data_IF_412369693430
#
_entry.id   IF_412369693430
#
_cell.length_a   1.000
_cell.length_b   1.000
_cell.length_c   1.000
_cell.angle_alpha   90.00
_cell.angle_beta   90.00
_cell.angle_gamma   90.00
#
_symmetry.space_group_name_H-M   'P 1'
#
loop_
_entity.id
_entity.type
_entity.pdbx_description
1 polymer ?
#
# COMPACT_ATOMS: atom_id res chain seq x y z
N UNK A 1 -30.98 58.35 17.82
CA UNK A 1 -32.00 57.23 18.13
C UNK A 1 -31.86 56.47 16.91
N UNK A 2 -31.36 55.11 17.14
CA UNK A 2 -31.45 54.16 18.10
C UNK A 2 -32.67 53.87 18.63
N UNK A 3 -33.04 52.30 18.70
CA UNK A 3 -32.03 51.21 18.90
C UNK A 3 -31.53 50.71 17.07
N UNK A 4 -31.90 49.13 17.09
CA UNK A 4 -32.03 48.61 16.63
C UNK A 4 -30.86 47.17 15.88
N UNK A 5 -30.46 46.16 16.20
CA UNK A 5 -30.71 44.90 17.11
C UNK A 5 -31.92 43.85 16.76
N UNK A 6 -31.65 42.74 16.24
CA UNK A 6 -30.27 41.98 15.85
C UNK A 6 -31.09 40.74 15.11
N UNK A 7 -29.73 39.41 15.17
CA UNK A 7 -30.29 38.18 15.25
C UNK A 7 -30.54 37.64 13.90
N UNK A 8 -29.89 36.42 13.20
CA UNK A 8 -30.39 35.56 12.61
C UNK A 8 -31.66 34.86 12.98
N UNK A 9 -32.55 33.84 12.18
CA UNK A 9 -32.53 32.34 12.78
C UNK A 9 -32.23 31.81 11.33
N UNK A 10 -31.70 30.64 11.14
CA UNK A 10 -31.68 29.69 10.14
C UNK A 10 -32.57 28.71 9.94
N UNK A 11 -33.60 28.28 9.09
CA UNK A 11 -33.74 26.87 8.88
C UNK A 11 -33.81 25.82 7.47
N UNK A 12 -33.16 25.50 6.68
CA UNK A 12 -33.72 24.65 5.91
C UNK A 12 -35.04 25.04 4.99
N UNK A 13 -34.92 25.14 3.71
CA UNK A 13 -35.58 24.83 2.93
C UNK A 13 -35.60 23.56 2.21
N UNK A 14 -36.65 22.17 2.56
CA UNK A 14 -36.90 20.89 2.75
C UNK A 14 -37.11 20.81 1.10
N UNK A 15 -36.28 20.50 0.41
CA UNK A 15 -35.94 19.98 -1.25
C UNK A 15 -36.03 18.72 -1.37
N UNK A 16 -37.09 17.90 -1.55
CA UNK A 16 -37.15 16.45 -1.61
C UNK A 16 -37.63 16.31 -2.29
N UNK A 17 -37.36 14.98 -3.51
CA UNK A 17 -38.29 14.78 -4.82
C UNK A 17 -38.24 15.84 -6.66
N UNK A 18 -37.05 15.70 -6.65
CA UNK A 18 -37.14 14.84 -8.41
C UNK A 18 -36.05 15.12 -8.67
N UNK A 19 -34.73 14.26 -8.85
CA UNK A 19 -33.84 13.84 -9.98
C UNK A 19 -33.59 12.47 -10.15
N UNK A 20 -34.60 11.96 -11.47
CA UNK A 20 -34.16 11.24 -12.21
C UNK A 20 -32.55 11.32 -12.85
N UNK A 21 -31.16 10.27 -12.28
CA UNK A 21 -30.86 9.85 -13.19
C UNK A 21 -30.14 8.62 -12.78
N UNK A 22 -30.43 7.64 -14.00
CA UNK A 22 -29.80 6.02 -13.95
C UNK A 22 -28.21 6.67 -13.43
N UNK A 23 -28.30 5.40 -12.20
CA UNK A 23 -27.35 5.25 -11.79
C UNK A 23 -26.74 3.82 -11.80
N UNK A 24 -26.03 3.20 -12.68
CA UNK A 24 -25.29 2.14 -12.33
C UNK A 24 -23.58 2.41 -12.12
N UNK A 25 -22.63 1.53 -12.15
CA UNK A 25 -21.48 1.28 -12.30
C UNK A 25 -20.49 2.21 -12.06
N UNK A 26 -20.09 2.04 -10.87
CA UNK A 26 -19.09 1.89 -10.30
C UNK A 26 -18.89 1.04 -9.56
N UNK A 27 -17.73 -0.08 -9.72
CA UNK A 27 -16.25 0.35 -9.33
C UNK A 27 -15.73 -0.52 -10.55
N UNK A 28 -14.98 -0.35 -11.24
CA UNK A 28 -14.16 -0.80 -13.14
C UNK A 28 -13.05 -0.80 -12.39
N UNK A 29 -12.43 -1.58 -10.85
CA UNK A 29 -11.27 -1.66 -10.55
C UNK A 29 -10.81 -3.64 -10.72
N UNK A 30 -10.97 -3.85 -11.66
CA UNK A 30 -11.17 -5.48 -12.36
C UNK A 30 -9.54 -5.61 -12.68
N UNK A 31 -8.40 -4.68 -12.96
CA UNK A 31 -7.53 -5.62 -13.89
C UNK A 31 -5.98 -5.07 -13.85
N UNK A 32 -5.77 -4.44 -12.23
CA UNK A 32 -4.53 -4.65 -11.98
C UNK A 32 -3.90 -6.09 -10.95
N UNK A 33 -4.59 -6.45 -10.24
CA UNK A 33 -4.16 -7.44 -9.34
C UNK A 33 -3.14 -8.68 -9.89
N UNK A 34 -3.68 -9.10 -11.16
CA UNK A 34 -2.51 -10.15 -12.07
C UNK A 34 -0.92 -9.58 -12.21
N UNK A 35 -0.87 -8.36 -12.36
CA UNK A 35 0.32 -7.45 -12.98
C UNK A 35 1.42 -7.13 -11.62
N UNK A 36 0.73 -6.59 -10.77
CA UNK A 36 1.21 -6.19 -9.58
C UNK A 36 1.81 -7.64 -8.70
N UNK A 37 0.96 -8.51 -8.48
CA UNK A 37 0.62 -9.84 -7.78
C UNK A 37 2.10 -11.00 -8.45
N UNK A 38 2.06 -10.65 -10.67
CA UNK A 38 3.19 -11.19 -10.59
C UNK A 38 4.58 -10.19 -10.52
N UNK A 39 4.62 -9.10 -10.63
CA UNK A 39 5.68 -8.13 -10.16
C UNK A 39 6.44 -8.91 -9.20
N UNK A 40 5.93 -8.72 -8.13
CA UNK A 40 5.83 -8.62 -6.33
C UNK A 40 6.76 -10.09 -6.03
N UNK A 41 5.64 -11.25 -7.19
CA UNK A 41 6.37 -12.73 -7.28
C UNK A 41 7.63 -12.53 -7.97
N UNK A 42 8.11 -11.99 -8.92
CA UNK A 42 8.97 -12.14 -9.36
C UNK A 42 10.28 -11.39 -8.63
N UNK A 43 10.09 -10.00 -8.23
CA UNK A 43 10.70 -9.51 -7.13
C UNK A 43 11.08 -10.29 -5.88
N UNK A 44 10.45 -10.88 -5.28
CA UNK A 44 10.60 -11.76 -4.00
C UNK A 44 10.86 -12.99 -4.91
N UNK A 45 11.30 -13.70 -5.70
CA UNK A 45 11.73 -14.90 -6.18
C UNK A 45 13.42 -14.60 -6.79
N UNK A 46 13.57 -13.51 -6.82
CA UNK A 46 14.85 -12.51 -7.27
C UNK A 46 15.72 -13.00 -5.68
N UNK A 47 14.91 -11.69 -5.21
CA UNK A 47 15.68 -11.75 -4.04
C UNK A 47 16.29 -13.51 -3.22
N UNK A 48 15.37 -14.18 -3.12
CA UNK A 48 15.20 -15.36 -2.81
C UNK A 48 16.58 -16.39 -3.43
N UNK A 49 16.60 -16.33 -4.95
CA UNK A 49 17.85 -16.55 -5.44
C UNK A 49 19.20 -15.33 -5.10
N UNK A 50 19.27 -14.86 -4.79
CA UNK A 50 19.98 -13.63 -4.40
C UNK A 50 20.16 -14.44 -2.63
N UNK A 51 19.59 -14.75 -1.67
CA UNK A 51 19.96 -15.02 -0.46
C UNK A 51 20.27 -16.84 -0.24
N UNK A 52 20.21 -17.32 -1.81
CA UNK A 52 21.01 -18.69 -1.63
C UNK A 52 22.20 -18.71 -1.41
N UNK A 53 22.59 -17.65 -2.26
CA UNK A 53 24.33 -17.38 -2.20
C UNK A 53 24.80 -16.17 -0.92
N UNK A 54 24.72 -17.55 0.08
CA UNK A 54 25.02 -17.32 1.60
C UNK A 54 25.95 -16.36 2.24
N UNK A 55 27.47 -16.86 1.09
CA UNK A 55 28.68 -16.52 0.99
C UNK A 55 28.82 -15.56 0.35
N UNK A 56 28.02 -14.49 -0.62
CA UNK A 56 28.32 -13.52 -1.22
C UNK A 56 27.41 -12.22 -0.23
N UNK A 57 28.01 -11.35 0.40
CA UNK A 57 27.64 -10.20 1.27
C UNK A 57 26.78 -9.19 0.48
N UNK A 58 27.36 -9.20 -0.92
CA UNK A 58 26.71 -8.37 -2.06
C UNK A 58 25.37 -8.97 -2.42
N UNK A 59 25.41 -9.98 -2.41
CA UNK A 59 24.05 -11.09 -3.35
C UNK A 59 23.10 -10.52 -1.66
N UNK A 60 23.26 -10.79 -0.59
CA UNK A 60 22.63 -10.59 0.67
C UNK A 60 22.01 -9.12 0.86
N UNK A 61 22.91 -8.20 0.83
CA UNK A 61 22.70 -6.71 0.66
C UNK A 61 21.27 -6.61 -0.47
N UNK A 62 21.85 -7.12 -1.74
CA UNK A 62 20.58 -6.44 -3.22
C UNK A 62 19.48 -7.57 -2.83
N UNK A 63 19.33 -8.23 -2.03
CA UNK A 63 18.48 -9.12 -1.43
C UNK A 63 17.41 -8.63 -0.08
N UNK A 64 18.57 -8.28 0.77
CA UNK A 64 17.39 -6.92 1.73
C UNK A 64 17.23 -5.55 0.79
N UNK A 65 17.94 -5.28 -0.20
CA UNK A 65 17.08 -3.87 -0.64
C UNK A 65 15.83 -4.07 -1.43
N UNK A 66 15.98 -5.45 -2.24
CA UNK A 66 14.84 -5.75 -3.26
C UNK A 66 13.74 -6.03 -1.90
N UNK A 67 14.14 -6.68 -1.06
CA UNK A 67 12.88 -6.72 0.09
C UNK A 67 12.06 -5.69 0.95
N UNK A 68 12.90 -4.47 1.21
CA UNK A 68 12.50 -3.44 1.40
C UNK A 68 11.34 -2.53 0.37
N UNK A 69 12.40 -2.38 -0.77
CA UNK A 69 11.33 -2.09 -1.97
C UNK A 69 10.53 -2.36 -2.14
N UNK A 70 10.01 -3.61 -1.91
CA UNK A 70 8.95 -4.83 -2.17
C UNK A 70 8.08 -4.08 -1.18
N UNK A 71 8.38 -4.40 0.35
CA UNK A 71 7.71 -4.06 1.49
C UNK A 71 7.17 -2.21 1.49
N UNK A 72 7.67 -1.87 1.01
CA UNK A 72 7.33 -0.08 0.72
C UNK A 72 6.53 -0.12 -0.63
N UNK A 73 6.60 -0.79 -1.77
CA UNK A 73 5.90 -0.79 -2.78
C UNK A 73 4.13 -1.30 -2.51
N UNK A 74 4.70 -2.47 -1.67
CA UNK A 74 3.71 -3.74 -2.08
C UNK A 74 3.47 -3.65 0.00
N UNK A 75 2.95 -2.83 0.83
CA UNK A 75 2.62 -3.48 1.93
C UNK A 75 1.94 -4.32 2.29
N UNK A 76 0.66 -4.75 2.03
CA UNK A 76 -0.15 -5.43 2.50
C UNK A 76 0.34 -7.11 1.49
N UNK A 77 1.44 -7.09 0.56
CA UNK A 77 1.64 -7.99 -0.37
C UNK A 77 2.66 -9.35 0.81
N UNK A 78 2.27 -10.37 1.38
CA UNK A 78 2.39 -11.01 2.31
C UNK A 78 3.50 -10.98 3.22
N UNK A 79 3.37 -9.52 4.03
CA UNK A 79 4.27 -8.79 4.65
C UNK A 79 5.27 -9.79 5.89
N UNK A 80 4.38 -10.72 6.47
CA UNK A 80 5.08 -11.46 7.14
C UNK A 80 5.91 -12.67 6.49
N UNK A 81 5.72 -12.63 5.29
CA UNK A 81 6.73 -13.89 4.27
C UNK A 81 8.29 -12.66 4.60
N UNK A 82 7.92 -11.23 3.86
CA UNK A 82 8.98 -10.47 3.50
C UNK A 82 9.70 -10.13 4.63
N UNK A 83 8.95 -9.59 5.93
CA UNK A 83 9.56 -9.69 6.90
C UNK A 83 10.59 -10.77 7.49
N UNK A 84 10.08 -12.32 7.41
CA UNK A 84 10.88 -13.25 7.85
C UNK A 84 12.29 -12.92 6.66
N UNK A 85 11.91 -13.11 5.80
CA UNK A 85 13.41 -12.98 4.51
C UNK A 85 14.38 -11.73 5.01
N UNK A 86 13.97 -10.63 5.19
CA UNK A 86 14.58 -9.32 5.76
C UNK A 86 15.53 -9.58 7.14
N UNK A 87 14.45 -10.04 8.10
CA UNK A 87 14.96 -11.03 9.23
C UNK A 87 16.11 -12.03 8.88
N UNK A 88 16.08 -13.29 7.99
CA UNK A 88 16.83 -13.85 7.69
C UNK A 88 18.28 -13.12 6.69
N UNK A 89 18.00 -12.37 6.28
CA UNK A 89 18.99 -11.31 5.43
C UNK A 89 19.96 -10.74 6.96
N UNK A 90 19.56 -10.06 7.44
CA UNK A 90 20.49 -9.12 8.39
C UNK A 90 21.11 -10.08 9.58
N UNK A 91 20.46 -11.33 9.94
CA UNK A 91 21.04 -12.34 10.15
C UNK A 91 22.25 -13.01 9.43
N UNK A 92 22.00 -12.94 8.17
CA UNK A 92 23.18 -13.64 7.36
C UNK A 92 24.43 -12.82 6.86
N UNK A 93 24.26 -11.56 7.00
CA UNK A 93 25.02 -9.95 7.27
C UNK A 93 25.52 -10.05 8.27
N UNK A 94 25.41 -10.67 9.49
CA UNK A 94 25.97 -9.68 11.00
C UNK A 94 25.55 -8.43 11.08
N UNK A 95 24.24 -8.34 10.53
CA UNK A 95 23.83 -6.99 11.33
C UNK A 95 23.06 -6.92 12.45
N UNK A 96 23.62 -7.22 13.43
CA UNK A 96 22.81 -7.27 14.97
C UNK A 96 22.82 -5.87 15.20
N UNK A 97 21.53 -5.55 15.67
CA UNK A 97 21.75 -4.49 16.67
C UNK A 97 21.57 -4.23 18.17
#
# INVERSE_FOLDING_TARGET
MSKIISASLLSIAVLITACEKEAPEQPETEVTESAESSTCRQRFTKAHELMKQEQDTTSLQQARELLRSLQQEYPDWNPSLVQNRLDKCEKLLGVED
#
